data_IF_766220883571
#
_entry.id   IF_766220883571
#
_cell.length_a   1.000
_cell.length_b   1.000
_cell.length_c   1.000
_cell.angle_alpha   90.00
_cell.angle_beta   90.00
_cell.angle_gamma   90.00
#
_symmetry.space_group_name_H-M   'P 1'
#
loop_
_entity.id
_entity.type
_entity.pdbx_description
1 polymer ?
#
# COMPACT_ATOMS: atom_id res chain seq x y z
N UNK A 1 -26.32 -11.65 -3.72
CA UNK A 1 -25.39 -11.48 -2.71
C UNK A 1 -24.88 -10.26 -2.68
N UNK A 2 -24.54 -9.16 -2.25
CA UNK A 2 -23.31 -7.97 -2.56
C UNK A 2 -21.87 -8.70 -3.33
N UNK A 3 -21.61 -8.12 -4.06
CA UNK A 3 -20.00 -8.90 -4.62
C UNK A 3 -19.06 -7.71 -4.83
N UNK A 4 -17.76 -7.85 -4.49
CA UNK A 4 -16.93 -6.60 -4.97
C UNK A 4 -17.27 -6.41 -5.88
N UNK A 5 -16.79 -5.30 -6.79
CA UNK A 5 -15.83 -4.45 -7.75
C UNK A 5 -15.05 -5.27 -8.61
N UNK A 6 -13.84 -6.48 -7.83
CA UNK A 6 -12.91 -7.23 -8.36
C UNK A 6 -13.38 -8.68 -8.72
N UNK A 7 -12.81 -9.06 -9.88
CA UNK A 7 -12.95 -10.07 -10.75
C UNK A 7 -11.76 -11.12 -10.87
N UNK A 8 -12.03 -11.86 -10.49
CA UNK A 8 -11.24 -13.16 -9.87
C UNK A 8 -10.61 -13.76 -11.32
N UNK A 9 -11.51 -13.62 -12.07
CA UNK A 9 -10.42 -13.61 -13.78
C UNK A 9 -10.16 -12.71 -14.37
N UNK A 10 -9.69 -11.64 -13.55
CA UNK A 10 -9.07 -10.16 -14.04
C UNK A 10 -8.04 -10.09 -13.32
N UNK A 11 -8.36 -10.70 -12.33
CA UNK A 11 -7.14 -10.90 -11.36
C UNK A 11 -5.79 -12.01 -11.33
N UNK A 12 -5.90 -13.03 -11.85
CA UNK A 12 -5.58 -14.06 -13.07
C UNK A 12 -5.00 -13.33 -13.48
N UNK A 13 -5.66 -12.66 -14.81
CA UNK A 13 -5.19 -12.52 -15.98
C UNK A 13 -4.14 -11.10 -16.00
N UNK A 14 -4.08 -10.37 -14.68
CA UNK A 14 -2.98 -9.67 -14.55
C UNK A 14 -1.77 -9.91 -14.13
N UNK A 15 -1.54 -10.60 -13.47
CA UNK A 15 -0.34 -12.08 -13.48
C UNK A 15 0.50 -11.73 -14.76
N UNK A 16 -0.41 -12.17 -16.22
CA UNK A 16 0.24 -11.89 -17.28
C UNK A 16 0.80 -10.72 -17.69
N UNK A 17 0.40 -10.04 -17.71
CA UNK A 17 0.82 -8.15 -18.00
C UNK A 17 1.43 -7.54 -17.22
N UNK A 18 1.52 -7.93 -15.61
CA UNK A 18 2.76 -7.85 -14.80
C UNK A 18 3.91 -8.06 -15.19
N UNK A 19 5.02 -6.99 -15.35
CA UNK A 19 6.29 -7.61 -14.96
C UNK A 19 6.45 -8.56 -14.04
N UNK A 20 7.24 -9.56 -14.09
CA UNK A 20 7.56 -10.35 -13.34
C UNK A 20 8.45 -10.03 -12.38
N UNK A 21 9.18 -9.03 -12.07
CA UNK A 21 9.75 -8.04 -11.31
C UNK A 21 9.26 -7.38 -10.24
N UNK A 22 7.83 -7.50 -10.30
CA UNK A 22 7.09 -7.47 -9.22
C UNK A 22 6.28 -8.76 -8.64
N UNK A 23 6.37 -9.46 -9.21
CA UNK A 23 5.41 -10.88 -8.92
C UNK A 23 6.42 -11.48 -8.23
N UNK A 24 5.70 -12.52 -7.51
CA UNK A 24 6.84 -14.01 -7.01
C UNK A 24 7.35 -13.10 -5.38
N UNK A 25 7.09 -12.05 -4.99
CA UNK A 25 8.19 -11.38 -4.52
C UNK A 25 8.17 -12.37 -2.77
N UNK A 26 9.72 -11.89 -2.32
CA UNK A 26 9.82 -12.97 -0.85
C UNK A 26 8.73 -13.30 0.20
N UNK A 27 8.27 -14.54 0.52
CA UNK A 27 7.55 -14.28 1.39
C UNK A 27 8.21 -15.73 2.32
N UNK A 28 8.60 -15.18 3.79
CA UNK A 28 8.87 -15.74 4.55
C UNK A 28 8.85 -15.76 6.05
N UNK A 29 9.10 -16.71 6.81
CA UNK A 29 8.96 -16.86 8.35
C UNK A 29 10.50 -15.66 8.55
N UNK A 30 9.75 -14.93 9.87
CA UNK A 30 10.90 -14.55 10.16
C UNK A 30 10.88 -14.62 11.66
N UNK A 31 11.88 -15.40 12.15
CA UNK A 31 11.81 -15.98 13.55
C UNK A 31 12.45 -15.53 14.40
N UNK A 32 12.91 -14.08 14.08
CA UNK A 32 13.66 -13.11 14.65
C UNK A 32 12.39 -12.05 15.04
N UNK A 33 11.82 -12.01 15.09
CA UNK A 33 10.73 -11.24 15.30
C UNK A 33 9.86 -12.04 16.10
N UNK A 34 9.45 -13.28 16.68
CA UNK A 34 8.66 -14.00 17.26
C UNK A 34 8.59 -13.86 18.93
N UNK A 35 9.88 -14.22 19.24
CA UNK A 35 10.01 -13.33 20.75
C UNK A 35 9.78 -12.29 21.19
N UNK A 36 9.95 -11.20 20.41
CA UNK A 36 9.17 -9.74 20.62
C UNK A 36 7.96 -10.05 20.28
N UNK A 37 7.28 -10.64 19.22
CA UNK A 37 5.71 -10.89 19.04
C UNK A 37 4.38 -11.95 19.57
N UNK A 38 5.19 -12.80 20.21
CA UNK A 38 4.01 -13.62 20.66
C UNK A 38 4.05 -14.30 19.38
N UNK A 39 4.43 -14.52 18.43
CA UNK A 39 2.99 -15.54 17.33
C UNK A 39 4.53 -15.85 16.43
N UNK A 40 4.10 -16.38 15.18
CA UNK A 40 4.93 -17.19 14.38
C UNK A 40 4.67 -15.63 13.47
N UNK A 41 5.33 -15.50 12.93
CA UNK A 41 5.53 -14.61 11.68
C UNK A 41 6.04 -14.77 10.66
N UNK A 42 5.56 -14.12 9.56
CA UNK A 42 5.72 -14.26 8.21
C UNK A 42 5.78 -12.87 7.18
N UNK A 43 6.61 -12.54 6.62
CA UNK A 43 6.62 -11.07 5.84
C UNK A 43 6.26 -11.82 4.27
N UNK A 44 5.62 -10.71 3.94
CA UNK A 44 5.46 -10.78 2.29
C UNK A 44 6.06 -9.37 1.81
N UNK A 45 7.11 -9.74 1.21
CA UNK A 45 8.27 -8.38 1.01
C UNK A 45 7.97 -7.34 -0.47
N UNK A 46 6.87 -6.78 -0.18
CA UNK A 46 6.59 -6.26 -1.54
C UNK A 46 7.39 -4.53 -1.33
N UNK A 47 8.76 -4.81 -1.19
CA UNK A 47 9.70 -3.77 -1.08
C UNK A 47 11.06 -4.31 -1.99
N UNK A 48 10.88 -5.29 -2.45
CA UNK A 48 12.10 -6.15 -3.21
C UNK A 48 11.56 -5.97 -4.90
N UNK A 49 11.48 -5.11 -4.95
CA UNK A 49 11.20 -4.28 -6.52
C UNK A 49 12.03 -3.01 -6.80
N UNK A 50 12.00 -2.73 -8.01
CA UNK A 50 12.88 -1.41 -8.46
C UNK A 50 11.72 -0.41 -7.69
N UNK A 51 10.65 -0.47 -7.59
CA UNK A 51 9.99 0.71 -6.98
C UNK A 51 9.61 0.56 -5.48
N UNK A 52 10.14 -0.37 -5.07
CA UNK A 52 10.44 -0.29 -3.26
C UNK A 52 9.06 -0.26 -2.78
N UNK A 53 7.81 -0.71 -3.31
CA UNK A 53 6.28 -1.15 -2.93
C UNK A 53 5.60 -1.69 -3.60
N UNK A 54 4.63 -2.11 -3.03
CA UNK A 54 3.39 -2.79 -4.04
C UNK A 54 3.02 -2.27 -5.51
N UNK A 55 2.88 -0.96 -5.54
CA UNK A 55 2.21 -0.09 -6.25
C UNK A 55 2.24 -0.56 -7.94
N UNK A 56 3.35 -0.47 -8.12
CA UNK A 56 3.81 -1.52 -9.26
C UNK A 56 2.53 -2.26 -9.90
N UNK A 57 2.47 -3.19 -8.82
CA UNK A 57 1.65 -4.34 -9.61
C UNK A 57 0.44 -3.83 -10.50
N UNK A 58 -0.65 -2.41 -9.31
CA UNK A 58 -1.30 -1.90 -10.23
C UNK A 58 -1.07 -1.20 -11.26
N UNK A 59 -0.29 -0.32 -11.21
CA UNK A 59 -0.07 0.60 -12.29
C UNK A 59 0.73 -0.10 -13.36
N UNK A 60 1.14 -1.35 -13.83
CA UNK A 60 1.44 -2.29 -14.48
C UNK A 60 -0.18 -2.92 -15.69
N UNK A 61 -0.85 -2.87 -14.84
CA UNK A 61 -2.31 -3.76 -15.58
C UNK A 61 -2.48 -2.55 -15.94
N UNK A 62 -3.02 -1.01 -15.36
CA UNK A 62 -3.20 0.20 -15.99
C UNK A 62 -2.00 0.47 -17.25
N UNK A 63 -1.28 -0.03 -17.22
CA UNK A 63 0.08 0.21 -18.43
C UNK A 63 -0.02 -0.39 -19.45
N UNK A 64 -0.41 -1.86 -19.18
CA UNK A 64 -1.04 -2.66 -20.49
C UNK A 64 -2.16 -2.68 -20.78
N UNK A 65 -2.82 -1.81 -20.39
CA UNK A 65 -4.24 -1.39 -20.67
C UNK A 65 -3.85 -0.54 -22.06
N UNK A 66 -3.27 0.72 -21.44
CA UNK A 66 -3.00 1.83 -22.34
C UNK A 66 -2.26 1.69 -23.44
N UNK A 67 -1.20 0.59 -23.45
CA UNK A 67 -0.57 0.43 -24.54
C UNK A 67 -1.12 -0.24 -25.76
N UNK A 68 -2.61 -0.60 -25.46
CA UNK A 68 -3.19 -1.12 -26.44
C UNK A 68 -4.38 -0.09 -26.58
N UNK A 69 -4.01 0.83 -26.11
CA UNK A 69 -5.01 2.48 -26.27
C UNK A 69 -4.58 3.23 -27.06
N UNK A 70 -5.43 4.12 -28.04
CA UNK A 70 -5.16 4.94 -28.99
C UNK A 70 -4.41 6.33 -28.01
N UNK A 71 -4.64 6.36 -26.80
CA UNK A 71 -3.44 7.94 -26.30
C UNK A 71 -2.51 6.57 -25.24
N UNK A 72 -1.19 7.31 -25.69
CA UNK A 72 -0.39 6.25 -24.77
C UNK A 72 0.43 7.07 -23.93
N UNK A 73 -0.78 7.75 -23.23
CA UNK A 73 0.08 8.15 -21.78
C UNK A 73 -1.16 8.74 -21.09
N UNK A 74 -0.61 8.92 -19.68
CA UNK A 74 -1.30 8.95 -18.48
C UNK A 74 -0.76 10.01 -17.50
N UNK A 75 -1.61 10.67 -16.45
CA UNK A 75 -0.82 11.43 -15.68
C UNK A 75 -1.42 10.76 -14.46
N UNK A 76 -0.64 11.45 -13.29
CA UNK A 76 -1.49 10.98 -11.50
C UNK A 76 -1.02 11.84 -10.67
N UNK A 77 -1.92 11.83 -9.21
CA UNK A 77 -1.67 12.97 -8.64
C UNK A 77 -0.89 12.43 -7.32
N UNK A 78 0.59 12.39 -7.48
CA UNK A 78 1.23 11.41 -6.31
C UNK A 78 2.57 11.91 -6.51
N UNK A 79 3.12 12.35 -5.17
CA UNK A 79 4.74 12.21 -5.33
C UNK A 79 5.53 11.34 -4.32
N UNK A 80 4.42 10.07 -4.24
CA UNK A 80 4.71 8.99 -3.66
C UNK A 80 4.82 7.68 -3.96
N UNK A 81 4.43 6.72 -3.92
CA UNK A 81 4.41 5.35 -4.49
C UNK A 81 4.08 5.15 -5.63
N UNK A 82 2.44 5.92 -5.71
CA UNK A 82 1.81 5.53 -7.21
C UNK A 82 2.36 6.00 -7.89
N UNK A 83 2.93 8.09 -7.71
CA UNK A 83 3.87 8.37 -9.45
C UNK A 83 4.55 7.65 -9.49
N UNK A 84 5.68 7.04 -8.48
CA UNK A 84 7.06 6.40 -9.41
C UNK A 84 6.53 4.81 -9.57
N UNK A 85 5.58 4.31 -9.29
CA UNK A 85 5.33 2.77 -9.92
C UNK A 85 4.67 3.40 -11.21
N UNK A 86 3.80 4.10 -11.54
CA UNK A 86 3.14 4.59 -12.50
C UNK A 86 4.32 5.37 -13.87
N UNK A 87 5.12 5.87 -12.90
CA UNK A 87 6.58 6.41 -14.08
C UNK A 87 7.42 5.17 -14.77
N UNK A 88 7.52 4.22 -13.24
CA UNK A 88 8.41 2.90 -14.28
C UNK A 88 7.61 2.30 -15.32
N UNK A 89 6.06 2.13 -14.48
CA UNK A 89 5.18 1.01 -15.73
C UNK A 89 5.23 1.69 -17.01
N UNK A 90 5.06 2.87 -17.12
CA UNK A 90 4.78 4.27 -18.11
C UNK A 90 6.20 3.91 -18.62
N UNK A 91 7.01 3.90 -18.67
CA UNK A 91 8.55 4.21 -19.36
C UNK A 91 8.69 2.43 -19.49
N UNK A 92 8.76 1.35 -19.09
CA UNK A 92 8.64 -0.38 -19.71
C UNK A 92 7.76 -0.06 -20.78
N UNK A 93 6.77 0.37 -21.31
CA UNK A 93 5.42 0.16 -22.45
C UNK A 93 5.94 1.83 -23.06
N UNK A 94 6.95 2.97 -23.00
CA UNK A 94 6.56 4.00 -23.91
C UNK A 94 5.45 4.70 -23.79
N UNK A 95 4.82 4.61 -22.43
CA UNK A 95 3.94 6.00 -22.49
C UNK A 95 4.20 7.11 -21.76
N UNK A 96 3.79 7.86 -22.11
CA UNK A 96 4.24 9.41 -21.55
C UNK A 96 3.50 9.45 -20.41
N UNK A 97 4.02 9.43 -19.25
CA UNK A 97 3.62 9.89 -17.88
C UNK A 97 3.77 10.93 -17.11
N UNK A 98 2.63 12.16 -16.79
CA UNK A 98 2.61 13.02 -16.01
C UNK A 98 2.46 12.77 -14.45
N UNK A 99 3.39 13.11 -14.14
CA UNK A 99 3.03 13.21 -11.91
C UNK A 99 2.66 14.97 -12.10
N UNK A 100 1.93 14.90 -11.46
CA UNK A 100 1.57 15.95 -10.35
C UNK A 100 1.67 16.01 -9.35
N UNK A 101 2.23 17.16 -8.64
CA UNK A 101 2.65 17.02 -7.18
C UNK A 101 3.18 18.22 -6.65
N UNK A 102 2.96 18.59 -5.06
CA UNK A 102 3.17 19.87 -4.35
C UNK A 102 4.29 20.40 -4.86
N UNK A 103 5.09 21.27 -4.68
CA UNK A 103 6.13 21.59 -4.68
C UNK A 103 6.76 21.69 -3.39
N UNK A 104 5.95 21.48 -2.24
CA UNK A 104 6.45 21.21 -1.10
C UNK A 104 6.89 19.67 -0.53
N UNK A 105 6.74 18.70 -1.79
CA UNK A 105 7.00 17.66 -1.52
C UNK A 105 8.57 16.85 -1.34
N UNK A 106 9.05 16.22 -0.81
CA UNK A 106 10.34 15.77 0.02
C UNK A 106 11.27 16.10 -1.72
N UNK A 107 12.43 16.45 -1.92
CA UNK A 107 13.20 16.62 -2.69
C UNK A 107 13.74 15.37 -3.40
N UNK A 108 13.71 14.46 -2.21
CA UNK A 108 14.19 12.86 -2.55
C UNK A 108 13.09 12.10 -3.48
N UNK A 109 11.66 12.43 -3.41
CA UNK A 109 10.27 11.91 -3.63
C UNK A 109 10.76 12.18 -5.30
N UNK A 110 10.83 13.73 -5.81
CA UNK A 110 10.80 13.99 -6.81
C UNK A 110 11.82 14.03 -7.83
N UNK A 111 12.84 13.66 -7.46
CA UNK A 111 14.14 13.60 -7.87
C UNK A 111 13.71 11.70 -8.32
N UNK A 112 13.41 11.06 -7.91
CA UNK A 112 12.71 9.33 -7.95
C UNK A 112 12.29 9.75 -9.19
N UNK A 113 11.29 10.41 -8.90
CA UNK A 113 10.25 10.34 -9.66
C UNK A 113 10.41 10.41 -11.69
N UNK A 114 11.37 11.97 -11.15
CA UNK A 114 12.01 12.22 -12.75
C UNK A 114 13.53 11.53 -13.19
N UNK A 115 13.89 10.47 -12.26
CA UNK A 115 14.72 9.46 -12.38
C UNK A 115 14.31 8.00 -13.02
N UNK A 116 12.96 8.27 -12.64
CA UNK A 116 11.96 6.98 -13.80
C UNK A 116 11.56 7.17 -14.74
N UNK A 117 11.85 8.45 -15.54
CA UNK A 117 11.66 9.05 -16.71
C UNK A 117 10.05 10.06 -17.17
N UNK A 118 9.51 10.10 -15.73
CA UNK A 118 7.78 10.79 -15.95
C UNK A 118 8.24 12.20 -16.35
N UNK A 119 7.39 12.96 -16.39
CA UNK A 119 6.99 14.30 -16.87
C UNK A 119 6.62 14.60 -15.34
N UNK A 120 7.24 15.82 -14.76
CA UNK A 120 6.98 16.11 -13.31
C UNK A 120 6.40 17.91 -13.69
N UNK A 121 4.95 18.23 -13.20
CA UNK A 121 4.38 18.90 -12.83
C UNK A 121 4.38 19.51 -11.22
N UNK A 122 4.50 20.61 -10.72
CA UNK A 122 4.89 21.26 -9.93
C UNK A 122 3.70 22.31 -9.22
N UNK A 123 2.84 21.94 -8.55
CA UNK A 123 1.69 22.90 -8.10
C UNK A 123 2.55 23.65 -6.94
N UNK A 124 1.71 24.84 -7.10
CA UNK A 124 2.06 26.00 -6.12
C UNK A 124 0.90 25.86 -4.82
N UNK A 125 0.79 24.26 -3.96
CA UNK A 125 -0.03 23.86 -3.76
C UNK A 125 0.17 22.48 -2.72
N UNK A 126 -1.19 22.11 -2.04
CA UNK A 126 -1.54 20.99 -1.17
C UNK A 126 -1.80 19.90 -2.41
N UNK A 127 -1.67 18.93 -1.79
CA UNK A 127 -2.62 17.27 -2.72
C UNK A 127 -3.56 17.16 -3.36
N UNK A 128 -4.69 18.51 -2.70
CA UNK A 128 -6.03 18.43 -3.60
C UNK A 128 -5.64 19.35 -4.51
N UNK A 129 -4.83 20.16 -4.68
CA UNK A 129 -4.37 21.47 -5.58
C UNK A 129 -3.97 20.29 -6.61
N UNK A 130 -3.33 19.51 -6.50
CA UNK A 130 -2.29 18.19 -7.47
C UNK A 130 -3.07 17.81 -8.06
N UNK A 131 -4.71 16.81 -7.36
CA UNK A 131 -5.14 16.11 -7.32
C UNK A 131 -5.91 17.01 -9.00
N UNK A 132 -6.41 18.18 -8.36
CA UNK A 132 -7.19 19.23 -9.60
C UNK A 132 -6.54 19.76 -10.67
N UNK A 133 -5.01 19.77 -10.55
CA UNK A 133 -4.28 20.28 -11.69
C UNK A 133 -4.73 18.95 -12.55
N UNK A 134 -4.04 17.69 -12.13
CA UNK A 134 -3.82 16.08 -12.82
C UNK A 134 -5.34 16.06 -13.82
N UNK A 135 -6.22 16.04 -12.61
CA UNK A 135 -7.39 16.33 -13.64
C UNK A 135 -8.21 17.33 -14.70
N UNK A 136 -7.54 18.19 -14.61
CA UNK A 136 -7.22 19.04 -15.81
C UNK A 136 -6.22 18.72 -16.98
N UNK A 137 -5.53 18.18 -16.80
CA UNK A 137 -4.58 17.82 -17.62
C UNK A 137 -5.02 16.93 -18.58
N UNK A 138 -5.47 15.38 -17.48
CA UNK A 138 -6.79 14.37 -17.86
C UNK A 138 -7.54 14.88 -18.77
N UNK A 139 -8.63 16.33 -18.44
CA UNK A 139 -9.54 16.32 -19.62
C UNK A 139 -8.90 17.37 -20.61
N UNK A 140 -7.84 17.90 -20.62
CA UNK A 140 -7.52 19.33 -21.58
C UNK A 140 -7.09 17.58 -22.59
N UNK A 141 -6.10 17.21 -22.56
CA UNK A 141 -5.18 16.38 -23.47
C UNK A 141 -5.76 15.07 -23.52
N UNK A 142 -7.02 14.58 -23.27
CA UNK A 142 -7.56 13.54 -23.91
C UNK A 142 -6.79 12.26 -23.12
N UNK A 143 -6.07 12.17 -22.08
CA UNK A 143 -5.58 11.22 -21.02
C UNK A 143 -5.69 10.72 -20.29
N UNK A 144 -5.67 9.11 -19.60
CA UNK A 144 -5.82 8.75 -18.31
C UNK A 144 -5.69 9.58 -17.33
N UNK A 145 -6.22 9.90 -16.66
CA UNK A 145 -6.16 10.09 -15.19
C UNK A 145 -6.06 8.73 -14.26
N UNK A 146 -4.78 8.10 -13.88
CA UNK A 146 -4.98 7.00 -12.87
C UNK A 146 -4.97 7.83 -11.31
N UNK A 147 -6.24 6.81 -11.06
CA UNK A 147 -7.02 7.36 -9.52
C UNK A 147 -6.47 6.02 -8.35
N UNK A 148 -6.08 6.25 -7.34
CA UNK A 148 -5.28 5.00 -6.62
C UNK A 148 -6.40 4.43 -6.11
N UNK A 149 -6.78 3.02 -6.03
CA UNK A 149 -7.72 2.10 -5.27
C UNK A 149 -9.28 2.50 -6.20
N UNK A 150 -9.29 3.64 -6.71
CA UNK A 150 -10.76 3.92 -7.66
C UNK A 150 -10.69 3.61 -8.57
N UNK A 151 -9.41 3.12 -9.64
CA UNK A 151 -9.54 2.37 -10.28
C UNK A 151 -9.05 1.21 -9.96
N UNK A 152 -10.34 0.38 -10.75
CA UNK A 152 -10.34 -1.03 -9.73
C UNK A 152 -9.04 -1.35 -11.31
N UNK A 153 -8.43 -1.97 -11.26
CA UNK A 153 -7.10 -1.98 -12.12
C UNK A 153 -5.78 -2.03 -11.02
N UNK A 154 -5.96 -1.19 -10.05
CA UNK A 154 -5.13 -0.50 -9.06
C UNK A 154 -5.04 -1.69 -8.08
N UNK A 155 -6.40 -2.05 -7.86
CA UNK A 155 -6.99 -3.15 -6.31
C UNK A 155 -6.99 -4.42 -7.51
N UNK A 156 -6.98 -4.85 -8.30
CA UNK A 156 -6.66 -6.27 -8.90
C UNK A 156 -5.62 -6.35 -9.24
N UNK A 157 -4.26 -5.51 -9.81
CA UNK A 157 -3.31 -5.34 -9.82
C UNK A 157 -2.50 -5.87 -8.10
N UNK A 158 -2.78 -5.10 -6.92
CA UNK A 158 -2.83 -4.98 -6.00
C UNK A 158 -3.27 -6.47 -5.37
N UNK A 159 -4.48 -7.19 -5.58
CA UNK A 159 -5.18 -8.33 -5.74
C UNK A 159 -4.17 -9.67 -5.74
N UNK A 160 -2.93 -9.48 -6.92
CA UNK A 160 -1.99 -10.52 -7.18
C UNK A 160 -1.21 -11.12 -6.18
N UNK A 161 -1.36 -9.92 -5.17
CA UNK A 161 0.00 -10.50 -3.91
C UNK A 161 -0.94 -11.57 -2.99
N UNK A 162 -2.01 -11.46 -3.31
CA UNK A 162 -3.14 -12.44 -2.13
C UNK A 162 -3.21 -14.08 -3.06
N UNK A 163 -3.12 -14.00 -4.08
CA UNK A 163 -2.66 -14.76 -5.03
C UNK A 163 -1.54 -16.09 -4.69
N UNK A 164 -0.63 -14.59 -4.23
CA UNK A 164 0.73 -15.50 -4.14
C UNK A 164 0.96 -15.71 -2.67
N UNK A 165 -0.06 -15.34 -1.97
CA UNK A 165 -0.28 -15.96 -0.49
C UNK A 165 -0.64 -17.34 -0.19
N UNK A 166 -2.06 -17.27 -0.83
CA UNK A 166 -2.84 -18.66 -1.26
C UNK A 166 -2.00 -19.78 -1.46
N UNK A 167 -1.06 -19.31 -3.08
CA UNK A 167 -0.62 -19.95 -3.75
C UNK A 167 1.02 -20.92 -3.11
N UNK A 168 1.52 -19.82 -2.42
CA UNK A 168 2.71 -19.98 -1.76
C UNK A 168 2.92 -20.22 -0.50
N UNK A 169 1.96 -19.89 0.89
CA UNK A 169 2.35 -19.71 2.28
C UNK A 169 2.04 -21.04 2.62
N UNK A 170 2.62 -21.78 3.98
CA UNK A 170 1.85 -22.64 4.94
C UNK A 170 0.65 -22.29 5.58
N UNK A 171 0.09 -22.59 5.81
CA UNK A 171 -1.59 -22.56 6.45
C UNK A 171 -1.16 -21.93 7.66
N UNK A 172 -1.77 -20.24 7.22
CA UNK A 172 -1.61 -19.13 8.16
C UNK A 172 -2.87 -18.42 8.95
N UNK A 173 -3.13 -17.84 10.08
CA UNK A 173 -4.57 -17.60 10.51
C UNK A 173 -4.96 -16.40 10.04
N UNK A 174 -3.46 -15.29 10.02
CA UNK A 174 -4.06 -14.51 10.07
C UNK A 174 -3.26 -13.16 8.74
N UNK A 175 -4.33 -12.23 7.95
CA UNK A 175 -3.36 -11.08 7.01
C UNK A 175 -3.41 -10.29 7.44
N UNK A 176 -2.31 -9.93 8.23
CA UNK A 176 -2.34 -8.12 8.56
C UNK A 176 -2.00 -7.18 7.30
N UNK A 177 -2.79 -6.17 6.87
CA UNK A 177 -3.18 -5.03 5.43
C UNK A 177 -2.90 -4.01 6.09
N UNK A 178 -2.52 -3.24 5.59
CA UNK A 178 -1.91 -1.35 5.38
C UNK A 178 -3.19 -0.77 5.29
N UNK A 179 -4.17 -0.19 5.85
CA UNK A 179 -5.21 0.44 4.86
C UNK A 179 -5.07 1.66 4.70
N UNK A 180 -4.76 2.41 3.57
CA UNK A 180 -4.60 3.57 2.95
C UNK A 180 -6.16 3.92 1.98
N UNK A 181 -6.04 4.05 1.09
CA UNK A 181 -6.70 4.19 0.06
C UNK A 181 -7.53 3.43 0.05
N UNK A 182 -7.36 2.06 0.30
CA UNK A 182 -8.02 0.57 0.11
C UNK A 182 -7.56 -0.20 -1.19
N UNK A 183 -6.99 -0.22 -2.14
CA UNK A 183 -6.74 -0.81 -3.00
C UNK A 183 -5.86 -2.25 -2.53
N UNK A 184 -4.77 -2.28 -1.91
CA UNK A 184 -4.22 -3.07 -0.75
C UNK A 184 -5.47 -4.03 -0.38
N UNK A 185 -5.62 -3.91 0.29
CA UNK A 185 -6.54 -4.30 1.90
C UNK A 185 -8.16 -5.16 0.64
N UNK A 186 -8.43 -4.26 -0.34
CA UNK A 186 -9.82 -4.59 -1.04
C UNK A 186 -9.60 -6.11 -1.92
N UNK A 187 -8.15 -5.88 -2.32
CA UNK A 187 -7.29 -6.75 -3.51
C UNK A 187 -6.99 -7.93 -2.83
N UNK A 188 -6.33 -7.75 -1.60
CA UNK A 188 -5.67 -9.30 -1.15
C UNK A 188 -6.95 -9.52 -0.54
N UNK A 189 -7.45 -8.97 -0.02
CA UNK A 189 -8.67 -9.21 1.21
C UNK A 189 -9.97 -10.45 0.11
N UNK A 190 -10.14 -9.87 -1.01
CA UNK A 190 -11.11 -10.00 -1.74
C UNK A 190 -10.14 -11.34 -2.46
N UNK A 191 -9.16 -11.68 -2.85
CA UNK A 191 -8.61 -13.44 -2.98
C UNK A 191 -8.46 -14.19 -1.53
N UNK A 192 -8.13 -13.40 -0.84
CA UNK A 192 -7.98 -14.62 0.82
C UNK A 192 -9.37 -15.22 1.18
N UNK A 193 -9.97 -14.25 1.18
CA UNK A 193 -11.89 -14.58 0.92
C UNK A 193 -12.28 -15.49 -0.03
N UNK A 194 -11.94 -15.80 -0.99
CA UNK A 194 -12.39 -16.41 -1.88
C UNK A 194 -11.33 -17.80 -2.05
N UNK A 195 -10.48 -18.17 -1.37
CA UNK A 195 -9.39 -19.37 -1.62
C UNK A 195 -9.18 -19.39 -0.16
N UNK A 196 -8.96 -18.98 0.75
CA UNK A 196 -9.06 -19.13 2.22
C UNK A 196 -9.88 -18.56 3.11
N UNK A 197 -11.10 -18.54 3.33
CA UNK A 197 -12.26 -17.54 3.80
C UNK A 197 -11.84 -18.02 5.18
N UNK A 198 -11.23 -19.11 6.10
CA UNK A 198 -10.77 -19.18 7.30
C UNK A 198 -9.95 -18.48 7.80
N UNK A 199 -9.21 -17.85 6.92
CA UNK A 199 -8.12 -16.83 7.05
C UNK A 199 -8.56 -15.71 7.21
N UNK A 200 -8.41 -15.04 8.64
CA UNK A 200 -8.75 -13.90 9.21
C UNK A 200 -7.96 -12.70 8.43
N UNK A 201 -8.67 -11.68 7.72
CA UNK A 201 -8.12 -10.31 7.32
C UNK A 201 -8.57 -9.32 8.27
N UNK A 202 -7.27 -8.70 8.40
CA UNK A 202 -7.45 -7.30 9.22
C UNK A 202 -6.53 -6.16 8.93
N UNK A 203 -7.72 -5.32 8.50
CA UNK A 203 -6.95 -3.77 7.62
C UNK A 203 -6.19 -3.11 8.96
N UNK A 204 -5.67 -2.40 8.85
CA UNK A 204 -4.68 -1.54 10.17
C UNK A 204 -4.48 -0.15 9.55
N UNK A 205 -5.19 0.54 10.32
CA UNK A 205 -4.53 2.38 10.21
C UNK A 205 -4.24 2.91 10.90
N UNK A 206 -3.02 3.95 11.18
CA UNK A 206 -2.71 4.92 12.47
C UNK A 206 -4.25 5.43 12.81
N UNK A 207 -3.94 5.55 14.31
CA UNK A 207 -4.92 6.53 14.66
C UNK A 207 -4.71 7.75 14.05
N UNK A 208 -3.81 8.67 13.87
CA UNK A 208 -4.01 9.73 13.27
C UNK A 208 -4.48 10.03 12.09
N UNK A 209 -4.75 9.28 11.58
CA UNK A 209 -5.62 8.66 10.05
C UNK A 209 -6.89 7.67 9.83
N UNK A 210 -7.89 7.80 10.96
CA UNK A 210 -8.57 6.43 11.02
C UNK A 210 -10.33 6.90 10.24
N UNK A 211 -9.93 7.61 9.06
CA UNK A 211 -11.14 7.63 8.48
C UNK A 211 -11.84 6.38 7.60
N UNK A 212 -11.13 5.71 6.96
CA UNK A 212 -11.59 4.12 6.31
C UNK A 212 -11.62 3.27 7.50
N UNK A 213 -11.56 2.67 8.61
CA UNK A 213 -11.58 1.97 9.94
C UNK A 213 -12.88 2.66 10.77
N UNK A 214 -13.10 3.85 10.90
CA UNK A 214 -14.15 4.49 11.06
C UNK A 214 -15.43 4.32 10.52
N UNK A 215 -15.19 4.40 9.33
CA UNK A 215 -16.32 4.08 8.25
C UNK A 215 -16.42 2.50 7.94
N UNK A 216 -15.70 1.41 8.31
CA UNK A 216 -15.54 0.57 8.39
C UNK A 216 -16.43 -0.15 9.67
N UNK A 217 -16.32 0.08 10.66
CA UNK A 217 -17.20 -0.33 11.64
C UNK A 217 -18.29 0.43 11.99
N UNK A 218 -18.57 1.94 11.07
CA UNK A 218 -19.69 2.33 11.40
C UNK A 218 -20.93 2.25 9.69
N UNK A 219 -19.93 1.27 8.97
CA UNK A 219 -20.67 1.04 7.66
C UNK A 219 -21.31 2.07 6.88
N UNK A 220 -20.34 2.95 7.07
CA UNK A 220 -20.93 3.73 5.96
C UNK A 220 -19.49 5.18 5.94
N UNK A 221 -19.39 5.53 4.87
CA UNK A 221 -18.31 6.96 4.67
C UNK A 221 -18.23 8.01 5.70
N UNK A 222 -17.12 7.61 6.04
CA UNK A 222 -16.85 8.94 7.55
C UNK A 222 -15.44 9.62 7.21
N UNK A 223 -15.88 11.04 7.00
CA UNK A 223 -14.55 11.64 6.70
C UNK A 223 -13.84 12.76 8.08
N UNK A 224 -12.55 12.56 8.08
CA UNK A 224 -12.27 13.31 9.01
C UNK A 224 -11.19 14.48 8.60
N UNK A 225 -11.74 15.52 9.48
CA UNK A 225 -11.24 16.79 9.23
C UNK A 225 -9.64 17.32 8.81
N UNK A 226 -8.85 16.43 9.29
CA UNK A 226 -7.03 16.11 9.43
C UNK A 226 -6.72 14.84 9.42
N UNK A 227 -5.45 14.91 9.00
CA UNK A 227 -4.83 13.43 9.64
C UNK A 227 -3.17 13.82 10.10
N UNK A 228 -3.21 13.09 10.73
CA UNK A 228 -1.50 13.45 11.97
C UNK A 228 -1.17 12.30 12.05
N UNK A 229 0.04 11.71 11.09
CA UNK A 229 0.31 10.33 11.19
C UNK A 229 1.84 10.39 10.44
N UNK A 230 2.85 10.10 11.07
CA UNK A 230 3.47 9.57 9.98
C UNK A 230 3.38 8.24 8.95
N UNK A 231 2.60 8.11 9.20
CA UNK A 231 2.99 6.72 7.81
C UNK A 231 1.51 7.57 6.85
N UNK A 232 2.54 8.23 6.56
CA UNK A 232 2.16 9.31 4.90
C UNK A 232 1.12 8.76 4.06
N UNK A 233 1.93 7.04 3.42
CA UNK A 233 1.09 5.92 2.67
C UNK A 233 -0.31 5.87 2.67
N UNK A 234 -0.60 5.63 4.41
CA UNK A 234 -2.21 5.67 4.21
C UNK A 234 -3.14 6.66 5.20
N UNK A 235 -2.31 8.02 5.27
CA UNK A 235 -3.03 9.21 5.77
C UNK A 235 -4.11 9.52 4.51
N UNK A 236 -5.27 9.12 4.85
CA UNK A 236 -6.54 9.50 4.23
C UNK A 236 -7.49 9.94 5.27
N UNK A 237 -8.26 11.12 4.49
CA UNK A 237 -8.99 11.42 4.98
C UNK A 237 -10.34 11.82 4.70
N UNK A 238 -10.60 10.79 2.96
CA UNK A 238 -11.99 10.24 2.43
C UNK A 238 -11.77 9.64 1.62
N UNK A 239 -12.65 8.81 2.27
CA UNK A 239 -12.82 6.92 1.88
C UNK A 239 -13.60 6.93 0.65
N UNK A 240 -13.26 6.55 -0.33
CA UNK A 240 -14.02 6.14 -1.22
C UNK A 240 -15.43 5.30 -1.01
N UNK A 241 -16.68 5.51 -1.18
CA UNK A 241 -18.21 4.54 -1.02
C UNK A 241 -17.75 3.01 -1.98
N UNK A 242 -17.27 2.98 -2.79
CA UNK A 242 -17.21 2.25 -3.37
C UNK A 242 -16.38 0.99 -2.89
N UNK A 243 -15.04 1.65 -2.12
CA UNK A 243 -13.77 1.18 -1.92
C UNK A 243 -14.51 0.73 -0.18
N UNK A 244 -15.41 1.38 0.32
CA UNK A 244 -15.86 0.82 1.39
C UNK A 244 -16.66 -0.20 1.16
N UNK A 245 -17.03 -0.13 0.46
CA UNK A 245 -18.34 -1.45 0.29
C UNK A 245 -17.52 -2.73 -0.41
N UNK A 246 -16.39 -2.63 -0.97
CA UNK A 246 -15.49 -4.11 -1.20
C UNK A 246 -15.14 -4.37 0.06
N UNK A 247 -14.70 -3.27 1.45
CA UNK A 247 -13.56 -3.20 2.30
C UNK A 247 -14.68 -4.40 3.19
N UNK A 248 -16.42 -4.20 2.93
CA UNK A 248 -17.34 -4.59 4.34
C UNK A 248 -17.35 -5.95 3.87
N UNK A 249 -17.06 -6.54 2.43
CA UNK A 249 -17.19 -7.57 1.99
C UNK A 249 -16.04 -8.78 2.89
N UNK A 250 -14.67 -8.16 2.63
CA UNK A 250 -13.65 -8.96 2.54
C UNK A 250 -12.75 -8.67 3.55
N UNK A 251 -12.61 -7.68 4.99
CA UNK A 251 -12.15 -7.57 6.14
C UNK A 251 -13.19 -8.15 7.11
N UNK A 252 -12.62 -8.78 8.09
CA UNK A 252 -12.93 -9.26 8.63
C UNK A 252 -13.25 -8.11 10.35
N UNK A 253 -12.10 -7.68 10.06
CA UNK A 253 -11.76 -6.66 11.18
C UNK A 253 -10.84 -5.13 10.29
N UNK A 254 -11.26 -3.94 11.32
CA UNK A 254 -10.14 -3.00 11.07
C UNK A 254 -9.92 -2.39 12.29
N UNK A 255 -8.45 -2.05 12.85
CA UNK A 255 -7.66 -1.50 13.87
C UNK A 255 -7.20 -0.47 13.16
N UNK A 256 -7.04 0.46 14.69
CA UNK A 256 -6.18 1.38 14.66
C UNK A 256 -5.07 1.26 15.60
N UNK A 257 -3.75 1.93 15.45
CA UNK A 257 -2.41 1.69 15.87
C UNK A 257 -1.76 2.95 16.29
N UNK A 258 -1.14 3.46 17.37
CA UNK A 258 -0.38 4.20 17.71
C UNK A 258 0.86 4.71 16.82
N UNK A 259 1.25 5.53 16.64
CA UNK A 259 2.74 6.46 16.02
C UNK A 259 4.00 5.78 16.60
N UNK A 260 3.62 5.60 18.10
CA UNK A 260 4.91 4.94 18.99
C UNK A 260 5.17 3.19 18.60
N UNK A 261 3.65 2.66 18.02
CA UNK A 261 3.87 1.28 17.51
C UNK A 261 4.31 1.13 16.55
N UNK A 262 4.15 2.16 15.33
CA UNK A 262 4.18 2.16 14.38
C UNK A 262 6.23 2.48 14.19
N UNK A 263 6.63 3.09 15.04
CA UNK A 263 7.95 3.14 15.62
C UNK A 263 8.98 2.53 15.59
N UNK A 264 8.22 1.58 16.81
CA UNK A 264 8.43 0.36 17.23
C UNK A 264 8.90 -0.72 16.45
N UNK A 265 7.31 -1.40 15.26
CA UNK A 265 7.50 -1.92 14.97
C UNK A 265 8.82 -2.12 13.32
N UNK A 266 8.86 -0.21 13.02
CA UNK A 266 9.87 -0.03 11.88
C UNK A 266 11.05 -0.20 12.77
N UNK A 267 11.44 0.00 13.72
CA UNK A 267 12.89 -0.57 15.03
C UNK A 267 12.70 -1.97 14.41
N UNK A 268 12.10 -2.80 15.40
CA UNK A 268 12.19 -4.12 14.61
C UNK A 268 12.11 -4.83 13.73
N UNK A 269 11.35 -4.43 12.46
CA UNK A 269 11.96 -4.97 10.99
C UNK A 269 13.44 -4.26 10.85
N UNK A 270 13.75 -3.26 11.46
CA UNK A 270 15.26 -2.64 11.26
C UNK A 270 16.26 -3.72 11.57
N UNK A 271 16.11 -4.08 13.23
CA UNK A 271 17.01 -4.72 13.93
C UNK A 271 16.82 -5.97 13.76
N UNK A 272 15.61 -6.84 13.57
CA UNK A 272 15.40 -8.29 13.64
C UNK A 272 15.59 -9.17 11.94
N UNK A 273 14.80 -7.90 11.44
CA UNK A 273 15.04 -8.13 9.84
C UNK A 273 15.75 -7.82 8.91
N UNK A 274 16.60 -7.00 9.14
CA UNK A 274 17.59 -6.35 8.66
C UNK A 274 16.56 -5.77 7.24
N UNK A 275 15.47 -4.75 7.60
CA UNK A 275 14.76 -4.32 6.56
C UNK A 275 14.70 -2.44 6.84
N UNK A 276 14.86 -1.84 5.95
CA UNK A 276 14.41 -0.72 5.97
C UNK A 276 12.57 -0.06 5.38
N UNK A 277 12.16 0.41 6.15
CA UNK A 277 10.39 0.31 5.52
C UNK A 277 10.10 1.98 5.71
N UNK A 278 9.03 2.10 5.24
CA UNK A 278 8.32 3.17 5.32
C UNK A 278 7.28 3.15 6.46
N UNK A 279 6.91 3.95 7.40
CA UNK A 279 6.04 4.00 8.38
C UNK A 279 4.43 3.34 8.06
N UNK A 280 3.89 3.37 7.26
CA UNK A 280 2.75 2.40 6.83
C UNK A 280 3.13 0.78 6.74
N UNK A 281 4.10 0.34 6.14
CA UNK A 281 4.32 -1.23 5.94
C UNK A 281 5.17 -1.72 7.38
N UNK A 282 4.97 -0.88 8.71
CA UNK A 282 5.03 -1.30 10.20
C UNK A 282 4.01 -1.56 10.64
N UNK A 283 2.71 -1.06 9.79
CA UNK A 283 1.73 -1.16 10.66
C UNK A 283 0.86 -2.82 11.23
N UNK A 284 1.28 -3.84 10.54
CA UNK A 284 1.07 -5.03 11.13
C UNK A 284 1.60 -5.50 12.27
N UNK A 285 3.15 -4.98 12.19
CA UNK A 285 3.90 -5.21 13.30
C UNK A 285 3.12 -4.65 14.78
N UNK A 286 3.24 -3.22 14.43
CA UNK A 286 2.58 -2.55 15.49
C UNK A 286 1.35 -2.84 16.06
N UNK A 287 0.29 -3.50 14.86
CA UNK A 287 -1.14 -4.03 15.62
C UNK A 287 -0.75 -5.63 16.41
N UNK A 288 0.38 -6.19 15.98
CA UNK A 288 0.52 -7.17 16.91
C UNK A 288 1.34 -7.04 18.22
N UNK A 289 2.03 -5.85 18.02
CA UNK A 289 2.71 -4.99 19.22
C UNK A 289 1.46 -4.79 20.26
N UNK A 290 0.49 -3.90 19.78
CA UNK A 290 -0.90 -3.52 20.52
C UNK A 290 -1.64 -4.45 21.01
N UNK A 291 -1.90 -5.74 20.50
CA UNK A 291 -3.08 -6.50 21.05
C UNK A 291 -2.11 -8.08 20.86
N UNK A 292 -0.98 -8.63 21.48
CA UNK A 292 -0.32 -9.57 21.61
C UNK A 292 -0.93 -10.91 21.92
N UNK A 293 -2.24 -10.74 22.89
CA UNK A 293 -2.69 -11.81 23.24
C UNK A 293 -3.86 -12.06 22.32
N UNK A 294 -4.01 -11.22 21.31
CA UNK A 294 -5.14 -11.76 20.34
C UNK A 294 -4.52 -12.44 18.98
N UNK A 295 -3.12 -12.49 18.81
CA UNK A 295 -2.28 -12.91 17.91
C UNK A 295 -1.16 -14.20 18.88
N UNK A 296 -1.22 -14.57 19.94
CA UNK A 296 -0.37 -15.64 20.83
C UNK A 296 -0.99 -17.00 20.21
N UNK A 297 0.18 -17.76 19.67
CA UNK A 297 -0.17 -18.79 19.26
C UNK A 297 -0.33 -18.95 17.36
N UNK A 298 -0.85 -17.95 16.89
CA UNK A 298 -1.15 -17.69 15.90
C UNK A 298 -0.31 -17.98 14.78
N UNK A 299 0.13 -17.88 13.55
CA UNK A 299 0.54 -17.45 12.31
C UNK A 299 0.05 -16.46 11.74
N UNK A 300 0.55 -15.27 12.03
CA UNK A 300 0.39 -13.91 11.26
C UNK A 300 1.24 -13.91 9.95
N UNK A 301 0.68 -13.10 9.07
CA UNK A 301 1.43 -13.07 7.74
C UNK A 301 1.06 -11.50 7.55
N UNK A 302 2.45 -11.00 7.65
CA UNK A 302 2.37 -8.83 7.55
C UNK A 302 2.91 -8.90 6.26
N UNK A 303 1.85 -7.57 5.32
CA UNK A 303 2.54 -6.83 4.32
C UNK A 303 3.63 -5.93 4.34
N UNK A 304 4.95 -6.01 3.96
CA UNK A 304 6.08 -5.11 3.69
C UNK A 304 5.61 -3.98 2.43
N UNK A 305 4.70 -3.28 2.79
CA UNK A 305 4.23 -3.06 0.72
C UNK A 305 5.24 -1.89 0.52
N UNK A 306 5.97 -1.63 1.49
CA UNK A 306 6.71 0.00 1.04
C UNK A 306 7.97 0.27 1.96
N UNK A 307 8.74 0.98 1.08
CA UNK A 307 9.91 1.47 1.61
C UNK A 307 10.63 2.69 1.84
N UNK A 308 9.62 3.52 0.53
CA UNK A 308 10.38 4.84 0.25
C UNK A 308 9.57 6.27 1.16
N UNK A 309 11.18 5.63 2.02
CA UNK A 309 10.94 6.82 3.52
C UNK A 309 12.94 6.89 2.84
N UNK A 310 12.35 9.03 3.43
CA UNK A 310 13.66 9.95 3.89
C UNK A 310 14.19 10.09 4.80
N UNK A 311 16.07 9.19 4.52
CA UNK A 311 16.50 8.34 5.46
C UNK A 311 17.09 9.30 6.28
N UNK A 312 17.26 10.71 6.24
CA UNK A 312 17.56 11.72 7.41
C UNK A 312 16.00 11.03 8.43
N UNK A 313 14.76 11.09 7.76
CA UNK A 313 13.62 11.04 8.54
C UNK A 313 13.49 9.98 9.39
N UNK A 314 13.87 8.79 8.85
CA UNK A 314 14.03 7.62 9.01
C UNK A 314 14.49 7.40 9.97
N UNK A 315 16.21 7.97 10.29
CA UNK A 315 17.14 7.73 11.17
C UNK A 315 16.85 8.35 12.50
N UNK A 316 15.59 9.59 12.51
CA UNK A 316 15.13 10.19 13.37
C UNK A 316 13.92 9.58 14.63
N UNK A 317 13.62 8.43 13.37
CA UNK A 317 12.60 7.65 14.10
C UNK A 317 13.13 6.66 14.86
N UNK A 318 14.01 5.94 14.00
CA UNK A 318 14.77 4.15 14.15
C UNK A 318 15.70 4.59 15.35
N UNK A 319 16.41 6.06 15.37
CA UNK A 319 17.59 6.47 16.17
C UNK A 319 17.46 6.20 17.60
N UNK A 320 18.54 5.54 18.31
CA UNK A 320 18.64 5.13 19.97
C UNK A 320 18.35 6.12 20.77
N UNK A 321 17.34 5.25 21.64
CA UNK A 321 17.20 6.10 23.06
C UNK A 321 18.96 5.34 23.54
N UNK A 322 19.65 5.57 24.70
CA UNK A 322 21.18 5.94 24.40
C UNK A 322 20.70 4.39 24.86
N UNK A 323 22.10 3.68 24.62
CA UNK A 323 22.10 2.04 25.18
C UNK A 323 21.98 2.81 26.86
N UNK A 324 21.73 1.72 27.38
CA UNK A 324 21.93 2.01 29.11
C UNK A 324 23.12 0.27 29.12
N UNK A 325 24.19 0.96 28.85
CA UNK A 325 25.66 0.18 29.20
C UNK A 325 25.77 -0.46 30.70
N UNK A 326 25.17 -1.40 30.98
CA UNK A 326 25.75 -2.13 31.90
C UNK A 326 26.95 -2.30 32.15
#
# INVERSE_FOLDING_TARGET
>A
MQETRLNTARIRAARRVIDPVFLDTPLYRCEALEPGLGCTVSIKLETANPVRSFKARGTEVVASLLADSASSAAVCASAGNLGQALAWSGRGRGLDVTVVASRFATRTKLDRIRALGAGLELVDGDHEMARERAADIARYDGIRLVEDSLDIETCEGAATIGLELVDTAPSFDTVLIALGGGALATGVGHVVKAWAPEVEVICVQPRGAPALTHSWHQRRVVTTDSTDTIADGVAGRRPLPAVLDDLLLVADDAVLVEESSIISGMRMLLDHAGLVVEPSAALGIAAILEDRDRFAGRHVVTIVCGSNVDVDTYHRWVGTAPLRRS
#
